data_IF_448675249343
#
_entry.id   IF_448675249343
#
_cell.length_a   1.000
_cell.length_b   1.000
_cell.length_c   1.000
_cell.angle_alpha   90.00
_cell.angle_beta   90.00
_cell.angle_gamma   90.00
#
_symmetry.space_group_name_H-M   'P 1'
#
loop_
_entity.id
_entity.type
_entity.pdbx_description
1 polymer ?
#
# COMPACT_ATOMS: atom_id res chain seq x y z
N UNK A 1 7.42 3.21 -16.30
CA UNK A 1 6.84 2.13 -15.54
C UNK A 1 6.91 1.10 -15.30
N UNK A 2 8.00 0.62 -13.92
CA UNK A 2 9.10 0.12 -13.93
C UNK A 2 8.18 -1.72 -13.83
N UNK A 3 9.05 -2.19 -14.37
CA UNK A 3 9.16 -3.97 -14.78
C UNK A 3 8.93 -4.44 -13.28
N UNK A 4 9.58 -3.82 -12.58
CA UNK A 4 10.25 -4.61 -11.18
C UNK A 4 8.73 -4.88 -10.18
N UNK A 5 7.98 -3.91 -10.13
CA UNK A 5 6.36 -4.07 -9.60
C UNK A 5 5.84 -5.54 -9.62
N UNK A 6 5.77 -6.19 -11.79
CA UNK A 6 5.02 -7.47 -11.91
C UNK A 6 6.06 -8.66 -11.19
N UNK A 7 7.58 -8.52 -11.17
CA UNK A 7 8.11 -9.38 -10.95
C UNK A 7 7.40 -9.88 -8.95
N UNK A 8 7.64 -8.82 -8.15
CA UNK A 8 7.13 -8.77 -7.11
C UNK A 8 5.59 -9.62 -6.39
N UNK A 9 4.85 -9.18 -7.30
CA UNK A 9 3.29 -9.68 -7.62
C UNK A 9 3.48 -10.84 -8.20
N UNK A 10 4.43 -11.45 -9.39
CA UNK A 10 4.56 -12.75 -9.31
C UNK A 10 4.82 -13.57 -8.48
N UNK A 11 6.31 -13.22 -7.78
CA UNK A 11 6.71 -13.81 -6.68
C UNK A 11 5.86 -14.00 -5.47
N UNK A 12 5.03 -13.18 -5.57
CA UNK A 12 4.33 -13.06 -4.01
C UNK A 12 3.24 -13.88 -4.41
N UNK A 13 2.54 -14.02 -6.00
CA UNK A 13 1.37 -15.39 -6.43
C UNK A 13 1.97 -16.64 -6.41
N UNK A 14 2.95 -16.87 -6.78
CA UNK A 14 4.08 -17.80 -6.99
C UNK A 14 4.42 -18.78 -5.90
N UNK A 15 4.76 -17.80 -4.26
CA UNK A 15 4.98 -18.60 -3.27
C UNK A 15 3.70 -18.37 -2.61
N UNK A 16 3.04 -17.89 -2.90
CA UNK A 16 1.49 -18.14 -2.27
C UNK A 16 0.70 -19.71 -2.54
N UNK A 17 0.83 -20.08 -3.50
CA UNK A 17 0.46 -21.54 -4.04
C UNK A 17 1.34 -22.66 -3.71
N UNK A 18 2.40 -22.65 -3.12
CA UNK A 18 2.95 -23.41 -2.68
C UNK A 18 2.99 -23.88 -0.92
N UNK A 19 1.90 -23.48 -0.37
CA UNK A 19 1.16 -23.23 1.24
C UNK A 19 -0.01 -22.95 1.23
N UNK A 20 -0.69 -23.73 2.56
CA UNK A 20 -2.40 -23.03 3.22
C UNK A 20 -1.73 -22.75 4.56
N UNK A 21 -2.36 -21.26 4.73
CA UNK A 21 -2.42 -21.12 6.62
C UNK A 21 -3.75 -21.92 6.94
N UNK A 22 -3.80 -23.00 7.98
CA UNK A 22 -5.18 -22.93 9.06
C UNK A 22 -5.61 -21.88 9.72
N UNK A 23 -6.68 -21.26 9.17
CA UNK A 23 -7.15 -19.95 9.93
C UNK A 23 -7.94 -19.95 11.14
N UNK A 24 -7.82 -21.16 11.45
CA UNK A 24 -8.04 -21.49 13.09
C UNK A 24 -7.10 -21.70 14.30
N UNK A 25 -5.86 -22.41 13.51
CA UNK A 25 -4.61 -22.62 14.45
C UNK A 25 -3.14 -21.42 13.64
N UNK A 26 -3.51 -20.78 12.79
CA UNK A 26 -2.47 -19.98 12.62
C UNK A 26 -1.11 -20.88 11.95
N UNK A 27 -1.19 -21.60 11.54
CA UNK A 27 0.15 -22.90 11.11
C UNK A 27 0.13 -23.11 9.65
N UNK A 28 1.32 -22.83 9.28
CA UNK A 28 1.57 -23.23 7.43
C UNK A 28 1.68 -24.36 7.20
N UNK A 29 0.99 -24.85 6.64
CA UNK A 29 1.32 -26.00 6.04
C UNK A 29 1.84 -26.00 4.29
N UNK A 30 2.34 -27.43 4.37
CA UNK A 30 2.52 -27.43 2.63
C UNK A 30 1.63 -28.07 2.10
N UNK A 31 1.49 -28.47 0.94
CA UNK A 31 0.56 -29.04 -0.31
C UNK A 31 0.26 -30.38 0.06
N UNK A 32 0.84 -31.40 0.85
CA UNK A 32 0.40 -31.89 1.55
C UNK A 32 0.15 -32.66 2.90
N UNK A 33 -0.15 -31.35 3.09
CA UNK A 33 -0.84 -31.49 4.67
C UNK A 33 0.69 -31.65 6.14
N UNK A 34 1.46 -31.78 5.48
CA UNK A 34 2.60 -31.24 6.93
C UNK A 34 2.79 -30.37 7.32
N UNK A 35 3.25 -30.72 8.43
CA UNK A 35 3.67 -29.35 9.44
C UNK A 35 4.90 -28.97 9.02
N UNK A 36 4.93 -27.40 8.72
CA UNK A 36 6.76 -27.28 7.94
C UNK A 36 7.52 -27.16 9.67
N UNK A 37 8.25 -28.40 9.92
CA UNK A 37 8.84 -28.07 11.00
C UNK A 37 10.39 -28.24 10.78
N UNK A 38 10.88 -26.92 10.28
CA UNK A 38 11.74 -26.46 9.88
C UNK A 38 13.06 -27.33 10.88
N UNK A 39 14.05 -28.45 10.46
CA UNK A 39 14.61 -28.98 11.11
C UNK A 39 15.95 -27.91 11.09
N UNK A 40 15.76 -26.45 11.49
CA UNK A 40 17.41 -25.89 11.72
C UNK A 40 18.27 -26.67 12.99
N UNK A 41 19.58 -26.60 12.42
CA UNK A 41 20.41 -27.16 13.88
C UNK A 41 20.91 -25.55 14.29
N UNK A 42 19.97 -25.51 15.39
CA UNK A 42 20.45 -24.26 15.61
C UNK A 42 19.82 -24.68 17.04
N UNK A 43 21.10 -24.39 18.43
CA UNK A 43 20.73 -24.23 19.54
C UNK A 43 19.17 -24.10 20.25
N UNK A 44 18.70 -24.68 21.07
CA UNK A 44 16.85 -24.89 21.69
C UNK A 44 16.46 -23.24 21.77
N UNK A 45 17.68 -22.80 22.25
CA UNK A 45 17.68 -21.14 23.04
C UNK A 45 17.49 -20.66 21.79
N UNK A 46 17.99 -20.47 20.69
CA UNK A 46 18.00 -20.08 19.40
C UNK A 46 16.43 -19.77 18.91
N UNK A 47 16.09 -21.14 18.91
CA UNK A 47 14.89 -21.47 18.39
C UNK A 47 13.97 -20.78 19.20
N UNK A 48 13.87 -20.68 20.57
CA UNK A 48 12.95 -20.40 21.47
C UNK A 48 12.69 -18.60 21.50
N UNK A 49 14.13 -17.75 20.68
CA UNK A 49 14.34 -16.80 20.46
C UNK A 49 13.65 -16.33 19.44
N UNK A 50 13.26 -17.38 18.39
CA UNK A 50 12.83 -16.89 16.87
C UNK A 50 10.95 -16.98 17.11
N UNK A 51 10.65 -18.11 17.96
CA UNK A 51 9.41 -18.14 17.78
C UNK A 51 9.07 -17.18 18.86
N UNK A 52 9.81 -16.46 19.40
CA UNK A 52 9.45 -15.45 20.62
C UNK A 52 9.13 -14.13 19.61
N UNK A 53 10.32 -14.08 18.89
CA UNK A 53 10.20 -12.58 18.15
C UNK A 53 8.93 -12.96 17.05
N UNK A 54 8.80 -13.76 16.49
CA UNK A 54 7.68 -13.97 15.54
C UNK A 54 6.48 -14.26 16.10
N UNK A 55 5.81 -14.26 17.20
CA UNK A 55 4.42 -14.03 18.19
C UNK A 55 4.48 -12.83 18.59
N UNK A 56 5.92 -12.02 19.02
CA UNK A 56 5.30 -10.62 19.13
C UNK A 56 4.96 -10.11 17.72
N UNK A 57 5.54 -10.33 16.54
CA UNK A 57 5.13 -9.41 15.48
C UNK A 57 3.90 -9.98 15.07
N UNK A 58 3.55 -11.25 15.43
CA UNK A 58 1.96 -11.23 14.84
C UNK A 58 1.08 -10.89 16.16
N UNK A 59 1.39 -10.71 17.23
CA UNK A 59 0.71 -9.81 18.31
C UNK A 59 0.24 -8.56 17.95
N UNK A 60 1.42 -7.77 17.73
CA UNK A 60 1.59 -6.32 17.08
C UNK A 60 0.69 -6.32 15.49
N UNK A 61 0.83 -7.12 14.81
CA UNK A 61 -0.12 -7.22 13.56
C UNK A 61 -1.52 -7.48 14.04
N UNK A 62 -1.98 -8.43 15.14
CA UNK A 62 -3.52 -8.58 15.46
C UNK A 62 -3.72 -7.29 16.08
N UNK A 63 -2.63 -7.17 16.73
CA UNK A 63 -3.56 -5.73 17.53
C UNK A 63 -3.31 -4.37 16.25
N UNK A 64 -2.84 -3.89 15.51
CA UNK A 64 -2.89 -3.57 14.28
C UNK A 64 -4.46 -3.79 13.56
N UNK A 65 -4.62 -5.10 13.45
CA UNK A 65 -5.89 -5.45 13.07
C UNK A 65 -7.31 -4.86 13.93
N UNK A 66 -7.30 -4.69 14.87
CA UNK A 66 -8.01 -4.59 16.35
C UNK A 66 -7.99 -2.92 15.65
N UNK A 67 -7.67 -2.43 15.60
CA UNK A 67 -7.57 -0.47 15.68
C UNK A 67 -8.34 -0.36 14.21
N UNK A 68 -7.79 -1.38 12.86
CA UNK A 68 -8.66 -1.20 11.45
C UNK A 68 -9.88 -1.85 11.65
N UNK A 69 -10.63 -2.47 12.19
CA UNK A 69 -11.61 -3.07 12.59
C UNK A 69 -13.08 -1.97 12.99
N UNK A 70 -12.10 -1.62 14.08
CA UNK A 70 -13.22 -0.43 14.70
C UNK A 70 -13.38 1.16 14.13
N UNK A 71 -12.30 1.11 12.60
CA UNK A 71 -12.48 2.39 11.78
C UNK A 71 -13.71 2.45 11.40
N UNK A 72 -14.65 3.57 11.62
CA UNK A 72 -16.08 3.72 10.78
C UNK A 72 -15.85 3.94 9.36
N UNK A 73 -16.50 3.39 8.33
CA UNK A 73 -16.18 3.72 6.92
C UNK A 73 -17.32 4.45 6.45
N UNK A 74 -17.03 5.36 5.67
CA UNK A 74 -17.83 5.92 4.72
C UNK A 74 -18.37 5.31 3.56
N UNK A 75 -20.11 6.13 3.49
CA UNK A 75 -20.68 5.19 2.36
C UNK A 75 -19.61 5.49 0.59
N UNK A 76 -18.97 4.89 -0.05
CA UNK A 76 -17.97 5.35 -0.77
C UNK A 76 -18.74 6.24 -2.29
N UNK A 77 -20.75 6.34 -2.29
CA UNK A 77 -20.93 7.21 -2.93
C UNK A 77 -21.26 8.73 -2.53
N UNK A 78 -21.41 8.53 -0.96
CA UNK A 78 -21.36 9.73 0.01
C UNK A 78 -19.95 10.49 -0.27
N UNK A 79 -18.28 9.54 -0.30
CA UNK A 79 -17.54 10.34 -0.78
C UNK A 79 -17.35 10.96 -1.79
N UNK A 80 -17.86 10.01 -3.03
CA UNK A 80 -17.67 10.42 -4.01
C UNK A 80 -18.38 11.44 -4.61
N UNK A 81 -19.69 12.13 -4.30
CA UNK A 81 -20.48 13.46 -3.61
C UNK A 81 -19.29 14.17 -3.72
N UNK A 82 -18.88 14.49 -1.96
CA UNK A 82 -18.32 15.53 -1.34
C UNK A 82 -17.37 15.23 -2.27
N UNK A 83 -16.08 14.65 -3.10
CA UNK A 83 -15.03 14.94 -3.68
C UNK A 83 -15.32 15.58 -5.19
N UNK A 84 -16.90 15.40 -5.66
CA UNK A 84 -16.87 15.89 -7.17
C UNK A 84 -17.36 17.30 -6.45
N UNK A 85 -18.11 17.08 -5.41
CA UNK A 85 -18.42 18.85 -4.79
C UNK A 85 -17.06 19.57 -4.47
N UNK A 86 -16.14 19.12 -3.94
CA UNK A 86 -14.92 20.30 -3.84
C UNK A 86 -13.96 20.49 -5.12
N UNK A 87 -14.23 19.21 -5.93
CA UNK A 87 -13.58 19.49 -7.58
C UNK A 87 -14.23 20.96 -8.22
N UNK A 88 -15.66 20.77 -8.14
CA UNK A 88 -16.17 21.66 -8.92
C UNK A 88 -16.46 23.13 -8.56
N UNK A 89 -15.98 23.25 -7.01
CA UNK A 89 -15.96 24.11 -6.28
C UNK A 89 -14.65 25.00 -6.51
N UNK A 90 -13.38 24.48 -6.43
CA UNK A 90 -12.11 24.45 -6.67
C UNK A 90 -11.94 24.89 -8.17
N UNK A 91 -12.39 24.32 -9.60
CA UNK A 91 -12.15 24.26 -10.75
C UNK A 91 -11.29 25.50 -11.35
N UNK A 92 -12.25 26.10 -11.34
CA UNK A 92 -12.13 27.98 -11.91
C UNK A 92 -10.34 28.48 -11.45
N UNK A 93 -9.99 27.82 -10.20
CA UNK A 93 -8.71 28.49 -9.30
C UNK A 93 -7.61 27.78 -10.06
N UNK A 94 -7.90 26.22 -10.75
CA UNK A 94 -7.23 25.33 -11.30
C UNK A 94 -6.60 26.11 -12.76
N UNK A 95 -5.19 26.38 -12.62
CA UNK A 95 -4.77 26.94 -13.60
C UNK A 95 -3.75 25.70 -14.72
N UNK A 96 -4.18 24.60 -14.21
CA UNK A 96 -3.86 23.45 -14.90
C UNK A 96 -5.24 22.96 -16.24
N UNK A 97 -6.28 22.77 -15.05
CA UNK A 97 -7.67 23.17 -16.16
C UNK A 97 -8.21 24.23 -16.98
N UNK A 98 -7.95 25.24 -16.74
CA UNK A 98 -8.88 26.62 -17.25
C UNK A 98 -8.03 27.33 -17.87
N UNK A 99 -6.47 27.26 -17.88
CA UNK A 99 -5.50 27.87 -18.10
C UNK A 99 -5.24 29.07 -17.40
N UNK A 100 -4.15 29.71 -17.30
CA UNK A 100 -4.26 31.17 -16.51
C UNK A 100 -4.87 32.31 -17.38
N UNK A 101 -5.84 32.80 -16.20
CA UNK A 101 -6.31 33.93 -16.65
C UNK A 101 -5.80 35.12 -16.99
N UNK A 102 -4.87 35.45 -17.16
CA UNK A 102 -3.94 36.07 -17.87
C UNK A 102 -2.43 35.31 -18.04
N UNK A 103 -1.26 35.88 -18.97
CA UNK A 103 -0.07 35.23 -19.38
C UNK A 103 0.56 36.07 -17.81
N UNK A 104 0.19 37.02 -17.83
CA UNK A 104 1.24 37.76 -16.53
C UNK A 104 1.17 36.72 -14.80
N UNK A 105 0.17 36.35 -14.80
CA UNK A 105 0.48 35.83 -13.98
C UNK A 105 0.78 34.04 -14.10
N UNK A 106 0.87 33.97 -15.03
CA UNK A 106 1.86 32.69 -15.30
C UNK A 106 3.33 33.03 -14.99
N UNK A 107 3.71 32.81 -13.88
CA UNK A 107 5.03 32.76 -14.13
C UNK A 107 6.05 31.90 -14.64
N UNK A 108 5.46 30.62 -15.48
CA UNK A 108 6.37 30.21 -16.84
C UNK A 108 6.24 31.29 -18.33
N UNK A 109 5.79 32.60 -18.19
CA UNK A 109 5.31 33.67 -19.27
C UNK A 109 6.78 33.69 -19.92
N UNK A 110 6.66 33.25 -21.54
CA UNK A 110 7.97 33.73 -22.12
C UNK A 110 7.82 35.21 -22.16
N UNK A 111 9.31 35.48 -20.99
CA UNK A 111 10.14 37.25 -21.09
C UNK A 111 9.77 37.44 -22.54
N UNK A 112 9.46 38.23 -23.28
CA UNK A 112 9.80 38.96 -24.76
C UNK A 112 11.04 39.36 -24.55
N UNK A 113 11.97 38.35 -25.20
CA UNK A 113 13.19 39.02 -25.85
C UNK A 113 12.75 39.18 -27.06
N UNK A 114 12.46 40.25 -27.32
CA UNK A 114 13.44 41.08 -28.79
C UNK A 114 13.98 42.18 -28.64
N UNK A 115 15.69 41.63 -28.98
CA UNK A 115 16.55 42.13 -29.05
C UNK A 115 17.57 41.77 -29.88
N UNK A 116 17.29 41.77 -31.09
CA UNK A 116 18.40 41.81 -32.16
C UNK A 116 18.64 42.96 -32.86
N UNK A 117 19.83 43.60 -32.53
CA UNK A 117 19.78 45.06 -33.12
C UNK A 117 20.19 44.85 -34.11
#
# INVERSE_FOLDING_TARGET
>A
MNRDGYALLIDFLQKTDNYFINLRTFQKFDKTGKTISSNIGLAETAILDIMAANIQQQRAVNDQLKREVDMRRHQVSESCKLMIKYMNEHENEDCLLTGFNSQKINPFREKSSCIVL
#
